data_IF_304828502427
#
_entry.id   IF_304828502427
#
_cell.length_a   1.000
_cell.length_b   1.000
_cell.length_c   1.000
_cell.angle_alpha   90.00
_cell.angle_beta   90.00
_cell.angle_gamma   90.00
#
_symmetry.space_group_name_H-M   'P 1'
#
loop_
_entity.id
_entity.type
_entity.pdbx_description
1 polymer ?
#
# COMPACT_ATOMS: atom_id res chain seq x y z
N UNK A 1 11.14 4.66 9.57
CA UNK A 1 9.70 3.94 9.85
C UNK A 1 8.94 4.07 11.35
N UNK A 2 9.10 4.80 12.26
CA UNK A 2 9.11 5.38 13.73
C UNK A 2 7.75 6.42 12.54
N UNK A 3 7.73 6.98 12.14
CA UNK A 3 6.83 8.12 11.42
C UNK A 3 5.29 7.27 10.95
N UNK A 4 5.70 5.94 9.95
CA UNK A 4 4.69 4.98 9.51
C UNK A 4 3.65 4.57 10.58
N UNK A 5 4.09 4.00 12.11
CA UNK A 5 3.15 3.11 12.94
C UNK A 5 2.78 4.66 13.60
N UNK A 6 3.02 5.55 13.61
CA UNK A 6 2.59 6.26 13.98
C UNK A 6 1.29 7.04 13.11
N UNK A 7 1.25 6.91 11.77
CA UNK A 7 0.16 7.10 11.13
C UNK A 7 -0.42 5.89 11.12
N UNK A 8 -0.37 4.78 10.86
CA UNK A 8 -1.06 3.35 10.59
C UNK A 8 -2.03 3.33 12.28
N UNK A 9 -1.35 3.89 13.58
CA UNK A 9 -1.89 3.95 14.26
C UNK A 9 -3.28 4.97 14.56
N UNK A 10 -2.62 6.08 14.19
CA UNK A 10 -4.12 7.19 13.40
C UNK A 10 -5.51 6.80 12.91
N UNK A 11 -4.82 6.10 11.92
CA UNK A 11 -5.55 5.28 10.69
C UNK A 11 -6.39 4.64 11.47
N UNK A 12 -6.06 3.56 11.80
CA UNK A 12 -6.53 2.67 13.31
C UNK A 12 -7.59 3.29 13.99
N UNK A 13 -7.21 4.26 14.64
CA UNK A 13 -8.23 4.82 15.49
C UNK A 13 -9.45 5.73 14.87
N UNK A 14 -8.99 6.36 13.16
CA UNK A 14 -10.06 7.06 12.25
C UNK A 14 -10.94 5.69 11.90
N UNK A 15 -10.37 4.39 11.53
CA UNK A 15 -11.24 3.09 11.25
C UNK A 15 -11.89 2.65 12.15
N UNK A 16 -11.84 2.63 13.59
CA UNK A 16 -12.34 2.75 14.51
C UNK A 16 -13.76 3.27 14.46
N UNK A 17 -13.46 4.63 14.92
CA UNK A 17 -14.72 6.28 15.03
C UNK A 17 -15.55 6.01 13.93
N UNK A 18 -14.94 5.56 12.76
CA UNK A 18 -15.74 5.74 11.41
C UNK A 18 -17.11 4.38 11.41
N UNK A 19 -16.66 3.25 12.35
CA UNK A 19 -16.70 2.22 12.51
C UNK A 19 -18.14 2.14 13.28
N UNK A 20 -17.89 2.87 14.56
CA UNK A 20 -18.44 2.80 15.38
C UNK A 20 -19.56 4.30 15.17
N UNK A 21 -19.67 4.97 14.61
CA UNK A 21 -20.40 6.19 14.71
C UNK A 21 -21.39 5.65 13.29
N UNK A 22 -20.77 4.48 12.08
CA UNK A 22 -21.68 4.03 11.06
C UNK A 22 -22.65 2.84 12.04
N UNK A 23 -21.83 1.66 13.07
CA UNK A 23 -23.28 1.35 13.15
C UNK A 23 -24.31 1.84 14.39
N UNK A 24 -23.69 2.93 14.88
CA UNK A 24 -24.60 4.18 15.78
C UNK A 24 -25.75 4.22 15.08
N UNK A 25 -25.78 5.38 13.46
CA UNK A 25 -26.17 5.99 12.75
C UNK A 25 -27.20 5.21 12.19
N UNK A 26 -26.54 4.23 11.12
CA UNK A 26 -27.21 3.26 10.19
C UNK A 26 -27.77 1.87 10.63
N UNK A 27 -26.87 1.16 12.17
CA UNK A 27 -27.50 0.18 12.35
C UNK A 27 -27.26 -0.93 11.49
N UNK A 28 -28.22 -1.51 10.90
CA UNK A 28 -28.74 -3.36 10.65
C UNK A 28 -28.56 -2.37 8.79
N UNK A 29 -28.63 -1.06 8.67
CA UNK A 29 -28.82 -0.78 7.24
C UNK A 29 -27.17 -0.56 6.47
N UNK A 30 -26.79 -0.24 7.19
CA UNK A 30 -25.14 -0.79 6.93
C UNK A 30 -24.71 -1.95 6.55
N UNK A 31 -25.15 -3.06 6.63
CA UNK A 31 -25.12 -3.89 6.03
C UNK A 31 -26.12 -3.68 4.30
N UNK A 32 -26.71 -3.18 4.02
CA UNK A 32 -27.40 -2.77 2.67
C UNK A 32 -26.33 -2.12 1.94
N UNK A 33 -25.76 -1.05 2.81
CA UNK A 33 -24.47 -0.05 2.23
C UNK A 33 -23.28 -0.78 1.52
N UNK A 34 -23.67 -2.14 0.90
CA UNK A 34 -22.26 -2.53 0.43
C UNK A 34 -21.20 -1.52 0.13
N UNK A 35 -21.43 -0.50 -0.70
CA UNK A 35 -20.40 0.35 -1.26
C UNK A 35 -19.70 1.23 0.28
N UNK A 36 -20.66 1.74 1.17
CA UNK A 36 -19.99 2.39 2.21
C UNK A 36 -19.44 1.06 3.18
N UNK A 37 -19.43 -0.22 3.63
CA UNK A 37 -18.91 -1.24 4.13
C UNK A 37 -17.39 -1.84 3.74
N UNK A 38 -17.67 -1.17 1.86
CA UNK A 38 -16.43 -1.32 1.09
C UNK A 38 -15.48 -0.65 1.55
N UNK A 39 -16.01 0.48 1.56
CA UNK A 39 -14.76 1.23 1.67
C UNK A 39 -14.09 1.31 3.84
N UNK A 40 -14.84 1.02 4.20
CA UNK A 40 -14.13 0.49 5.65
C UNK A 40 -13.27 -0.66 5.55
N UNK A 41 -13.80 -1.69 4.83
CA UNK A 41 -12.65 -2.84 4.55
C UNK A 41 -11.48 -2.37 3.52
N UNK A 42 -11.39 -1.16 3.27
CA UNK A 42 -10.72 -0.89 2.17
C UNK A 42 -9.44 -0.03 3.31
N UNK A 43 -10.31 0.53 4.01
CA UNK A 43 -9.33 0.79 5.04
C UNK A 43 -8.49 0.00 5.98
N UNK A 44 -8.95 -0.94 6.55
CA UNK A 44 -8.78 -2.32 6.61
C UNK A 44 -7.68 -3.17 6.09
N UNK A 45 -7.71 -3.23 5.14
CA UNK A 45 -7.17 -3.76 4.23
C UNK A 45 -5.91 -2.61 3.88
N UNK A 46 -5.32 -2.00 4.04
CA UNK A 46 -4.50 -0.54 3.93
C UNK A 46 -3.78 -0.84 4.78
N UNK A 47 -4.93 -0.90 6.59
CA UNK A 47 -3.73 -1.11 7.63
C UNK A 47 -3.08 -2.19 7.94
N UNK A 48 -3.76 -3.14 7.22
CA UNK A 48 -3.45 -4.69 7.42
C UNK A 48 -1.73 -4.85 6.63
N UNK A 49 -2.04 -4.19 5.09
CA UNK A 49 -1.30 -4.18 4.40
C UNK A 49 0.45 -3.17 4.76
N UNK A 50 -0.17 -1.84 5.20
CA UNK A 50 0.88 -1.35 5.99
C UNK A 50 1.81 -1.71 7.08
N UNK A 51 1.11 -2.31 7.84
CA UNK A 51 1.26 -3.38 9.17
C UNK A 51 2.25 -4.33 9.12
N UNK A 52 1.91 -5.27 8.15
CA UNK A 52 2.73 -6.30 7.44
C UNK A 52 3.94 -6.09 6.87
N UNK A 53 3.95 -4.59 5.89
CA UNK A 53 5.03 -4.13 5.05
C UNK A 53 6.04 -3.91 6.36
N UNK A 54 5.78 -3.62 7.32
CA UNK A 54 6.56 -2.64 8.15
C UNK A 54 7.26 -3.87 8.82
N UNK A 55 6.21 -4.63 9.42
CA UNK A 55 6.70 -6.04 10.04
C UNK A 55 7.72 -6.63 9.27
N UNK A 56 7.73 -7.09 7.99
CA UNK A 56 8.36 -7.76 7.35
C UNK A 56 9.81 -6.84 7.02
N UNK A 57 9.77 -5.46 7.14
CA UNK A 57 10.68 -5.01 6.91
C UNK A 57 11.69 -4.69 8.53
N UNK A 58 11.00 -4.65 9.32
CA UNK A 58 11.71 -4.88 10.46
C UNK A 58 12.41 -6.21 10.39
N UNK A 59 11.33 -7.39 10.36
CA UNK A 59 12.45 -8.96 10.68
C UNK A 59 13.56 -9.21 9.97
N UNK A 60 13.68 -8.86 8.30
CA UNK A 60 14.51 -8.92 7.61
C UNK A 60 15.50 -8.05 7.84
N UNK A 61 15.97 -6.92 8.59
CA UNK A 61 17.14 -6.46 9.71
C UNK A 61 17.22 -4.64 9.08
N UNK A 62 16.12 -4.30 8.42
CA UNK A 62 15.67 -2.46 8.36
C UNK A 62 16.96 -2.94 7.31
N UNK A 63 17.03 -3.49 6.03
CA UNK A 63 17.92 -3.03 5.36
C UNK A 63 18.07 -1.89 4.59
N UNK A 64 18.67 -1.32 4.34
CA UNK A 64 19.20 0.19 3.56
C UNK A 64 18.74 0.10 2.31
N UNK A 65 18.96 -1.01 1.72
CA UNK A 65 18.03 -1.27 0.31
C UNK A 65 16.94 -1.23 0.05
N UNK A 66 16.55 -1.55 0.81
CA UNK A 66 14.91 -1.86 1.01
C UNK A 66 14.17 -0.90 1.31
N UNK A 67 14.35 0.28 1.58
CA UNK A 67 14.08 1.91 1.71
C UNK A 67 13.07 2.51 1.24
N UNK A 68 13.90 2.10 -0.41
CA UNK A 68 12.97 2.79 -1.45
C UNK A 68 11.64 2.00 -1.48
N UNK A 69 11.49 0.60 -2.05
CA UNK A 69 10.67 -0.34 -1.92
C UNK A 69 9.76 -0.37 -0.62
N UNK A 70 10.15 0.08 0.46
CA UNK A 70 9.58 0.44 1.81
C UNK A 70 8.80 1.84 1.96
N UNK A 71 9.00 3.14 0.84
CA UNK A 71 8.88 4.45 1.39
C UNK A 71 7.57 4.31 0.17
N UNK A 72 7.52 3.84 -1.06
CA UNK A 72 6.69 3.56 -1.94
C UNK A 72 5.70 2.67 -1.66
N UNK A 73 5.78 1.30 -1.26
CA UNK A 73 4.43 0.69 -0.75
C UNK A 73 3.40 1.51 0.56
N UNK A 74 4.54 1.86 1.40
CA UNK A 74 4.06 2.69 2.64
C UNK A 74 3.01 4.27 2.22
N UNK A 75 3.81 4.77 0.97
CA UNK A 75 3.29 6.01 0.60
C UNK A 75 1.99 5.67 0.00
N UNK A 76 2.18 4.49 -0.88
CA UNK A 76 0.75 4.21 -1.64
C UNK A 76 -0.21 3.52 -0.82
N UNK A 77 -0.04 2.65 0.05
CA UNK A 77 -1.32 2.15 1.27
C UNK A 77 -1.45 3.71 1.80
N UNK A 78 -0.95 4.53 2.55
CA UNK A 78 -1.50 5.43 3.18
C UNK A 78 -2.30 6.38 2.28
N UNK A 79 -1.99 6.35 0.84
CA UNK A 79 -2.70 7.01 0.20
C UNK A 79 -3.75 6.43 0.19
N UNK A 80 -3.80 5.37 -0.34
CA UNK A 80 -4.81 4.59 -0.58
C UNK A 80 -6.37 4.76 0.43
N UNK A 81 -5.68 4.78 1.63
CA UNK A 81 -6.11 4.71 2.88
C UNK A 81 -7.16 6.19 3.27
N UNK A 82 -6.09 7.19 3.05
CA UNK A 82 -7.05 8.42 2.99
C UNK A 82 -8.07 8.78 1.72
N UNK A 83 -7.71 8.07 0.65
CA UNK A 83 -9.04 8.14 -0.21
C UNK A 83 -9.94 7.62 -0.17
N UNK A 84 -9.73 6.52 0.63
CA UNK A 84 -11.21 5.33 0.94
C UNK A 84 -11.91 5.92 2.26
N UNK A 85 -11.27 7.04 3.35
CA UNK A 85 -11.84 7.90 4.49
C UNK A 85 -12.32 8.82 3.68
N UNK A 86 -11.41 9.49 2.98
CA UNK A 86 -12.50 10.70 2.47
C UNK A 86 -13.48 10.41 1.23
N UNK A 87 -13.53 9.03 0.39
CA UNK A 87 -14.73 8.65 -0.16
C UNK A 87 -15.93 8.14 0.69
N UNK A 88 -15.33 7.32 1.77
CA UNK A 88 -16.55 7.05 2.69
C UNK A 88 -17.34 8.52 3.37
N UNK A 89 -16.77 9.55 3.97
CA UNK A 89 -17.14 10.77 4.40
C UNK A 89 -18.45 11.34 3.33
N UNK A 90 -17.76 11.07 1.82
CA UNK A 90 -18.36 12.06 0.88
C UNK A 90 -19.54 11.32 0.48
N UNK A 91 -19.89 10.01 0.92
CA UNK A 91 -20.94 9.21 0.66
C UNK A 91 -21.29 8.72 1.84
N UNK A 92 -21.16 9.53 2.96
CA UNK A 92 -21.67 9.03 4.30
C UNK A 92 -23.58 9.89 4.40
N UNK A 93 -24.64 8.59 4.29
CA UNK A 93 -25.81 9.32 4.11
C UNK A 93 -26.37 10.80 4.85
N UNK A 94 -25.65 10.83 6.14
CA UNK A 94 -25.89 12.16 6.83
C UNK A 94 -25.10 13.15 6.96
N UNK A 95 -25.41 14.40 5.86
CA UNK A 95 -24.29 14.89 5.85
C UNK A 95 -23.76 15.77 6.85
N UNK A 96 -24.26 16.45 8.53
CA UNK A 96 -24.29 17.07 9.53
C UNK A 96 -23.42 16.30 9.96
N UNK A 97 -23.38 14.81 9.88
CA UNK A 97 -22.81 13.75 10.97
C UNK A 97 -20.93 13.52 10.27
N UNK A 98 -21.06 13.60 8.47
CA UNK A 98 -19.94 13.26 7.56
C UNK A 98 -19.16 14.48 7.85
N UNK A 99 -19.95 15.99 7.96
CA UNK A 99 -19.07 16.95 8.30
C UNK A 99 -18.29 17.46 9.28
N UNK A 100 -18.87 16.79 10.81
CA UNK A 100 -18.52 16.24 11.92
C UNK A 100 -17.21 15.71 11.95
N UNK A 101 -17.58 14.44 11.61
CA UNK A 101 -16.53 12.94 11.23
C UNK A 101 -15.07 13.66 10.55
N UNK A 102 -15.54 14.05 9.37
CA UNK A 102 -14.38 15.15 8.56
C UNK A 102 -13.24 15.59 9.31
N UNK A 103 -13.82 17.25 10.48
CA UNK A 103 -13.08 17.36 11.25
C UNK A 103 -12.61 16.84 11.93
N UNK A 104 -12.90 15.46 12.76
CA UNK A 104 -11.99 14.55 13.74
C UNK A 104 -11.19 13.86 12.89
N UNK A 105 -11.31 13.05 11.58
CA UNK A 105 -10.51 12.05 10.77
C UNK A 105 -9.69 13.08 10.19
N UNK A 106 -9.77 13.82 9.40
CA UNK A 106 -9.26 14.46 7.91
C UNK A 106 -9.27 16.04 7.97
N UNK A 107 -9.04 16.78 9.27
CA UNK A 107 -9.17 18.32 9.41
C UNK A 107 -8.74 18.65 8.19
N UNK A 108 -7.51 18.33 7.61
CA UNK A 108 -6.74 19.19 6.84
C UNK A 108 -7.13 18.42 5.39
N UNK A 109 -7.86 17.27 5.11
CA UNK A 109 -8.41 16.96 4.39
C UNK A 109 -6.51 15.78 3.74
N UNK A 110 -6.84 15.03 2.77
CA UNK A 110 -5.75 14.39 2.74
C UNK A 110 -4.08 14.80 2.52
N UNK A 111 -3.08 14.50 3.06
CA UNK A 111 -2.10 14.57 2.97
C UNK A 111 -0.89 13.93 2.09
N UNK A 112 -1.51 13.22 1.96
CA UNK A 112 -0.70 12.13 1.48
C UNK A 112 -0.52 11.99 -0.15
N UNK A 113 0.23 12.19 -0.84
CA UNK A 113 -0.22 12.28 -2.17
C UNK A 113 0.36 10.37 -2.80
N UNK A 114 0.13 10.23 -3.98
CA UNK A 114 1.11 9.06 -4.60
C UNK A 114 2.59 8.97 -4.78
N UNK A 115 3.08 8.27 -4.88
CA UNK A 115 4.55 7.80 -4.68
C UNK A 115 4.78 8.97 -6.41
N UNK A 116 5.91 9.39 -6.11
CA UNK A 116 6.35 10.25 -7.50
C UNK A 116 6.79 8.99 -8.41
N UNK A 117 6.68 9.77 -9.64
CA UNK A 117 7.35 9.06 -11.05
C UNK A 117 8.77 9.11 -10.73
N UNK A 118 9.53 9.87 -9.87
CA UNK A 118 10.79 9.77 -9.67
C UNK A 118 11.08 8.51 -8.62
N UNK A 119 10.15 8.04 -7.80
CA UNK A 119 10.34 6.91 -6.69
C UNK A 119 9.95 5.84 -7.99
N UNK A 120 8.84 5.72 -8.72
CA UNK A 120 8.80 4.80 -9.06
C UNK A 120 9.54 4.06 -10.16
N UNK A 121 10.07 5.05 -10.73
CA UNK A 121 11.53 4.43 -11.79
C UNK A 121 13.07 4.14 -11.41
N UNK A 122 12.91 4.64 -9.94
CA UNK A 122 14.01 3.82 -9.09
C UNK A 122 13.74 2.74 -8.69
N UNK A 123 12.61 1.97 -8.21
CA UNK A 123 11.78 1.22 -8.03
C UNK A 123 11.85 -0.05 -9.12
N UNK A 124 11.50 1.13 -10.34
CA UNK A 124 11.64 -0.16 -11.42
C UNK A 124 13.24 -0.54 -11.92
N UNK A 125 13.72 0.62 -12.11
CA UNK A 125 15.35 0.26 -12.52
C UNK A 125 15.95 -0.90 -11.41
N UNK A 126 15.45 -0.76 -9.67
CA UNK A 126 16.08 -1.86 -8.88
C UNK A 126 15.35 -3.52 -8.94
N UNK A 127 14.55 -3.38 -9.71
CA UNK A 127 13.54 -4.76 -9.83
C UNK A 127 13.60 -5.24 -11.10
N UNK A 128 14.53 -3.97 -12.05
CA UNK A 128 14.91 -4.76 -13.63
C UNK A 128 16.16 -4.92 -13.18
N UNK A 129 17.15 -4.71 -12.21
CA UNK A 129 18.68 -5.49 -12.04
C UNK A 129 18.48 -6.36 -11.08
N UNK A 130 19.72 -7.26 -11.67
CA UNK A 130 19.83 -8.42 -10.54
C UNK A 130 20.37 -7.80 -9.10
N UNK A 131 19.39 -8.05 -7.76
CA UNK A 131 20.17 -7.49 -6.89
C UNK A 131 19.32 -8.87 -5.65
N UNK A 132 20.07 -8.18 -4.31
CA UNK A 132 19.60 -9.13 -2.80
C UNK A 132 18.12 -8.64 -2.93
N UNK A 133 17.66 -7.29 -3.02
CA UNK A 133 16.57 -6.89 -2.81
C UNK A 133 15.07 -7.75 -3.98
N UNK A 134 15.63 -7.59 -4.78
CA UNK A 134 14.86 -8.19 -6.29
C UNK A 134 15.10 -9.93 -5.64
N UNK A 135 15.79 -10.91 -5.40
CA UNK A 135 16.11 -11.50 -4.84
C UNK A 135 14.91 -12.23 -3.43
N UNK A 136 14.93 -10.96 -2.50
CA UNK A 136 14.17 -11.31 -0.99
C UNK A 136 12.42 -11.25 -1.70
N UNK A 137 12.57 -10.44 -2.41
CA UNK A 137 11.17 -9.81 -2.72
C UNK A 137 10.72 -11.47 -3.47
N UNK A 138 11.29 -11.78 -4.36
CA UNK A 138 11.08 -13.17 -5.22
C UNK A 138 11.14 -14.51 -4.43
N UNK A 139 10.93 -14.12 -3.05
CA UNK A 139 11.54 -15.54 -2.44
C UNK A 139 10.01 -16.15 -2.54
N UNK A 140 10.23 -17.41 -2.07
CA UNK A 140 9.62 -18.63 -2.44
C UNK A 140 8.35 -18.57 -3.66
N UNK A 141 8.86 -17.44 -4.85
CA UNK A 141 8.22 -18.20 -5.81
C UNK A 141 9.25 -19.19 -6.70
N UNK A 142 8.32 -20.03 -7.50
CA UNK A 142 8.68 -21.08 -8.14
C UNK A 142 9.59 -20.32 -9.52
N UNK A 143 10.80 -20.44 -9.61
CA UNK A 143 11.15 -19.27 -10.68
C UNK A 143 12.37 -20.43 -10.69
N UNK A 144 11.89 -21.87 -11.73
CA UNK A 144 12.84 -23.09 -11.70
C UNK A 144 13.48 -22.34 -13.36
N UNK A 145 14.81 -22.48 -13.18
CA UNK A 145 15.25 -22.16 -14.84
C UNK A 145 15.44 -23.83 -15.70
N UNK A 146 14.52 -24.39 -15.28
CA UNK A 146 14.54 -25.52 -16.36
C UNK A 146 14.35 -25.72 -17.37
N UNK A 147 14.84 -25.97 -18.43
CA UNK A 147 14.80 -25.59 -20.16
C UNK A 147 12.90 -26.41 -19.92
N UNK A 148 12.44 -24.96 -20.65
CA UNK A 148 10.89 -24.92 -21.11
C UNK A 148 9.88 -24.38 -19.78
N UNK A 149 10.38 -23.75 -18.88
CA UNK A 149 10.20 -22.90 -17.96
C UNK A 149 9.84 -21.76 -18.19
N UNK A 150 8.16 -21.69 -18.11
CA UNK A 150 8.07 -20.13 -18.72
C UNK A 150 9.24 -18.70 -18.26
N UNK A 151 8.64 -19.22 -16.94
CA UNK A 151 9.69 -18.15 -16.05
C UNK A 151 11.10 -17.77 -15.83
N UNK A 152 11.79 -19.42 -15.67
CA UNK A 152 12.94 -19.53 -16.22
C UNK A 152 13.50 -18.86 -17.80
N UNK A 153 12.88 -19.00 -18.47
CA UNK A 153 13.19 -18.33 -19.76
C UNK A 153 12.86 -16.52 -19.60
N UNK A 154 11.99 -16.41 -19.39
CA UNK A 154 11.55 -15.43 -18.65
C UNK A 154 13.10 -14.45 -18.03
N UNK A 155 13.29 -14.81 -16.92
CA UNK A 155 14.61 -14.73 -16.51
C UNK A 155 15.63 -14.59 -17.11
N UNK A 156 15.92 -15.64 -17.82
CA UNK A 156 17.38 -15.54 -18.66
C UNK A 156 16.97 -14.65 -19.88
N UNK A 157 16.16 -14.24 -20.31
CA UNK A 157 16.02 -13.20 -21.55
C UNK A 157 16.07 -11.69 -20.85
N UNK A 158 15.82 -11.93 -19.36
CA UNK A 158 16.05 -10.54 -18.80
C UNK A 158 17.65 -10.25 -18.45
N UNK A 159 17.80 -11.56 -17.86
CA UNK A 159 19.65 -11.43 -17.68
C UNK A 159 20.72 -11.17 -19.44
N UNK A 160 19.74 -11.78 -20.60
CA UNK A 160 20.62 -11.22 -22.07
C UNK A 160 20.49 -10.03 -22.68
N UNK A 161 19.24 -9.56 -22.27
CA UNK A 161 18.91 -7.76 -22.01
C UNK A 161 19.62 -7.12 -21.68
N UNK A 162 19.76 -7.42 -20.61
CA UNK A 162 21.09 -6.51 -19.70
C UNK A 162 22.03 -6.97 -19.51
N UNK A 163 23.34 -7.92 -20.63
CA UNK A 163 24.28 -8.19 -20.76
C UNK A 163 24.51 -7.30 -22.41
N UNK A 164 23.48 -7.06 -22.81
CA UNK A 164 23.29 -6.54 -24.25
C UNK A 164 23.24 -5.13 -24.33
N UNK A 165 22.74 -4.68 -23.51
CA UNK A 165 22.44 -3.02 -23.00
C UNK A 165 23.88 -2.24 -23.44
N UNK A 166 25.13 -2.77 -22.85
CA UNK A 166 26.11 -1.79 -23.40
C UNK A 166 26.65 -1.93 -24.31
N UNK A 167 26.25 -2.65 -25.18
CA UNK A 167 26.63 -2.78 -26.69
C UNK A 167 25.86 -1.36 -27.75
N UNK A 168 24.95 -1.17 -27.54
CA UNK A 168 24.17 0.00 -27.76
C UNK A 168 24.29 1.18 -27.43
N UNK A 169 24.83 1.90 -26.12
CA UNK A 169 25.60 3.13 -25.78
C UNK A 169 26.94 3.29 -26.10
#
# INVERSE_FOLDING_TARGET
>A
TARYYKLLQGYSANLALLTDVSMGVLGGDLKRRERLSARLGDILSGLYMGSTTLKRFDEEGRLKEDLPLLHWAMQTTLHDIETAIDDFLANFPNRAIAAALRVMVIPFGRRIGKPSDKTEHAIAQMLQTPSTARSRLGYGQYLTREEGSLFGDLEQTLDDVLASEPIFE
#
